data_IF_654990942645
#
_entry.id   IF_654990942645
#
_cell.length_a   1.000
_cell.length_b   1.000
_cell.length_c   1.000
_cell.angle_alpha   90.00
_cell.angle_beta   90.00
_cell.angle_gamma   90.00
#
_symmetry.space_group_name_H-M   'P 1'
#
loop_
_entity.id
_entity.type
_entity.pdbx_description
1 polymer ?
#
# COMPACT_ATOMS: atom_id res chain seq x y z
N UNK A 1 1.60 35.21 34.58
CA UNK A 1 2.26 33.09 34.05
C UNK A 1 1.53 33.10 32.51
N UNK A 2 1.87 33.57 31.49
CA UNK A 2 1.09 32.85 30.39
C UNK A 2 0.84 31.77 29.90
N UNK A 3 0.13 30.95 29.68
CA UNK A 3 -0.08 29.47 29.70
C UNK A 3 -0.15 29.31 28.16
N UNK A 4 0.85 29.59 27.28
CA UNK A 4 1.20 29.19 26.12
C UNK A 4 0.38 27.66 25.94
N UNK A 5 -0.40 27.90 25.57
CA UNK A 5 -0.84 26.26 25.01
C UNK A 5 -0.04 25.94 23.18
N UNK A 6 0.52 24.50 23.47
CA UNK A 6 1.16 24.25 22.52
C UNK A 6 0.70 24.34 21.30
N UNK A 7 0.94 24.82 20.56
CA UNK A 7 1.13 24.50 19.13
C UNK A 7 1.23 23.60 18.72
N UNK A 8 0.27 22.51 18.53
CA UNK A 8 0.45 21.23 17.68
C UNK A 8 0.83 21.53 16.17
N UNK A 9 2.10 21.76 15.59
CA UNK A 9 2.45 21.65 13.90
C UNK A 9 1.35 20.72 13.63
N UNK A 10 0.34 21.21 12.99
CA UNK A 10 -0.24 20.31 12.32
C UNK A 10 -0.04 20.53 10.95
N UNK A 11 0.69 19.01 10.61
CA UNK A 11 1.18 18.90 9.09
C UNK A 11 0.09 18.92 8.36
N UNK A 12 0.25 20.36 7.40
CA UNK A 12 -0.69 20.17 6.24
C UNK A 12 -0.61 19.02 5.27
N UNK A 13 -2.10 18.39 5.49
CA UNK A 13 -2.02 17.30 4.83
C UNK A 13 -1.72 17.36 3.23
N UNK A 14 -1.11 16.54 2.17
CA UNK A 14 -0.95 17.00 1.12
C UNK A 14 -1.93 16.69 0.05
N UNK A 15 -2.96 15.77 0.18
CA UNK A 15 -4.36 15.54 -0.24
C UNK A 15 -5.69 16.11 0.42
N UNK A 16 -6.56 16.64 0.48
CA UNK A 16 -7.62 16.90 1.04
C UNK A 16 -8.77 16.78 0.42
N UNK A 17 -9.69 15.88 0.82
CA UNK A 17 -11.16 15.88 0.18
C UNK A 17 -12.33 16.59 1.13
N UNK A 18 -12.85 17.26 0.49
CA UNK A 18 -14.32 17.72 1.25
C UNK A 18 -15.48 17.75 0.60
N UNK A 19 -16.57 17.18 1.30
CA UNK A 19 -17.80 16.86 0.36
C UNK A 19 -18.62 17.57 1.19
N UNK A 20 -19.56 18.32 0.31
CA UNK A 20 -20.90 18.60 0.55
C UNK A 20 -22.24 18.55 -0.42
N UNK A 21 -23.26 18.64 0.24
CA UNK A 21 -24.56 17.87 -0.80
C UNK A 21 -25.84 19.18 -1.19
N UNK A 22 -25.68 19.69 -1.85
CA UNK A 22 -27.29 20.60 -2.20
C UNK A 22 -28.98 19.93 -2.55
N UNK A 23 -29.28 20.48 -2.23
CA UNK A 23 -30.82 19.68 -2.29
C UNK A 23 -31.23 21.15 -3.94
N UNK A 24 -32.42 20.04 -4.21
CA UNK A 24 -32.86 20.92 -5.75
C UNK A 24 -33.24 22.22 -5.76
N UNK A 25 -33.74 22.60 -4.61
CA UNK A 25 -34.66 23.97 -4.27
C UNK A 25 -33.22 24.94 -3.89
N UNK A 26 -32.15 24.21 -3.95
CA UNK A 26 -30.93 25.41 -3.25
C UNK A 26 -30.47 26.24 -4.81
N UNK A 27 -30.34 27.64 -4.52
CA UNK A 27 -29.56 28.63 -5.56
C UNK A 27 -28.21 27.82 -6.08
N UNK A 28 -27.52 27.53 -5.13
CA UNK A 28 -26.29 26.76 -5.52
C UNK A 28 -26.40 25.91 -6.41
N UNK A 29 -27.25 24.78 -6.90
CA UNK A 29 -27.69 23.99 -7.80
C UNK A 29 -27.96 24.53 -9.42
N UNK A 30 -28.92 25.74 -9.17
CA UNK A 30 -29.22 26.35 -10.10
C UNK A 30 -28.45 27.29 -11.19
N UNK A 31 -27.27 27.95 -9.99
CA UNK A 31 -26.37 28.36 -10.72
C UNK A 31 -24.97 27.70 -11.51
N UNK A 32 -25.41 26.54 -10.78
CA UNK A 32 -24.30 25.65 -11.69
C UNK A 32 -24.42 25.17 -12.77
N UNK A 33 -25.99 25.09 -13.00
CA UNK A 33 -26.75 24.72 -14.17
C UNK A 33 -26.30 26.17 -15.20
N UNK A 34 -26.29 27.21 -14.90
CA UNK A 34 -25.76 28.79 -15.53
C UNK A 34 -24.47 28.27 -16.11
N UNK A 35 -23.93 27.84 -15.41
CA UNK A 35 -22.18 27.90 -15.35
C UNK A 35 -21.54 26.76 -16.43
N UNK A 36 -22.36 25.67 -16.77
CA UNK A 36 -21.90 24.70 -17.37
C UNK A 36 -21.98 25.56 -19.19
N UNK A 37 -23.09 26.62 -19.10
CA UNK A 37 -23.40 26.98 -20.36
C UNK A 37 -22.38 28.08 -20.79
N UNK A 38 -21.12 28.32 -20.07
CA UNK A 38 -20.16 29.49 -20.37
C UNK A 38 -19.22 29.77 -21.55
N UNK A 39 -19.21 30.39 -22.31
CA UNK A 39 -18.61 30.44 -23.06
C UNK A 39 -16.94 30.35 -22.57
N UNK A 40 -16.33 29.79 -23.37
CA UNK A 40 -14.36 29.63 -22.68
C UNK A 40 -13.70 30.73 -22.72
N UNK A 41 -13.98 31.75 -23.91
CA UNK A 41 -13.37 33.02 -24.46
C UNK A 41 -13.66 34.52 -23.86
N UNK A 42 -15.27 34.36 -23.31
CA UNK A 42 -15.66 35.75 -22.64
C UNK A 42 -15.58 35.90 -21.61
N UNK A 43 -14.25 36.84 -20.91
CA UNK A 43 -14.30 37.16 -19.48
C UNK A 43 -15.59 38.93 -19.47
N UNK A 44 -15.77 38.68 -17.60
CA UNK A 44 -16.55 39.97 -17.57
C UNK A 44 -17.82 39.81 -17.22
N UNK A 45 -18.95 38.89 -16.53
CA UNK A 45 -19.59 38.97 -15.88
C UNK A 45 -19.38 40.37 -14.35
N UNK A 46 -19.82 41.17 -14.71
CA UNK A 46 -20.24 42.43 -13.53
C UNK A 46 -21.23 41.43 -12.77
N UNK A 47 -20.28 41.01 -11.32
CA UNK A 47 -21.33 40.34 -10.23
C UNK A 47 -21.53 41.34 -9.44
N UNK A 48 -22.45 41.24 -8.23
CA UNK A 48 -22.76 42.32 -7.32
C UNK A 48 -22.53 41.99 -6.22
N UNK A 49 -21.77 42.87 -5.40
CA UNK A 49 -20.64 42.69 -3.96
C UNK A 49 -21.58 42.30 -2.53
N UNK A 50 -22.24 41.71 -2.86
CA UNK A 50 -23.33 41.20 -1.25
C UNK A 50 -23.44 39.94 -1.22
N UNK A 51 -23.19 38.73 -2.20
CA UNK A 51 -23.52 37.37 -2.04
C UNK A 51 -22.52 36.57 -2.13
N UNK A 52 -20.97 36.30 -1.45
CA UNK A 52 -20.05 35.88 -1.61
C UNK A 52 -19.75 34.96 -0.36
N UNK A 53 -19.66 33.61 -1.21
CA UNK A 53 -18.47 32.56 -0.05
C UNK A 53 -18.12 31.00 -0.25
N UNK A 54 -18.48 30.56 -1.38
CA UNK A 54 -17.72 29.40 -1.64
C UNK A 54 -17.57 28.98 -3.35
N UNK A 55 -18.69 29.48 -4.13
CA UNK A 55 -18.77 28.57 -5.61
C UNK A 55 -19.13 29.53 -6.49
N UNK A 56 -19.25 31.12 -6.85
CA UNK A 56 -19.64 31.46 -7.37
C UNK A 56 -18.29 32.48 -8.11
N UNK A 57 -17.53 33.02 -7.41
CA UNK A 57 -16.59 33.52 -7.57
C UNK A 57 -15.05 32.74 -8.04
N UNK A 58 -15.30 31.84 -7.76
CA UNK A 58 -14.13 30.44 -8.43
C UNK A 58 -13.93 30.27 -9.66
N UNK A 59 -15.85 30.04 -10.18
CA UNK A 59 -16.11 29.55 -11.58
C UNK A 59 -16.04 30.52 -12.28
N UNK A 60 -16.23 31.81 -12.27
CA UNK A 60 -16.03 32.74 -13.14
C UNK A 60 -15.11 33.60 -14.21
N UNK A 61 -13.74 33.12 -13.88
CA UNK A 61 -12.39 33.50 -14.98
C UNK A 61 -12.36 32.26 -15.68
N UNK A 62 -12.59 32.18 -16.70
CA UNK A 62 -11.77 31.43 -17.78
C UNK A 62 -9.58 31.31 -18.05
N UNK A 63 -9.61 32.41 -17.51
CA UNK A 63 -8.21 32.44 -17.23
C UNK A 63 -7.43 31.48 -16.10
N UNK A 64 -8.70 31.21 -15.15
CA UNK A 64 -8.05 30.43 -14.08
C UNK A 64 -8.74 29.11 -13.58
N UNK A 65 -9.31 28.35 -14.31
CA UNK A 65 -9.61 27.66 -14.31
C UNK A 65 -9.69 26.78 -15.91
N UNK A 66 -9.32 24.95 -15.54
CA UNK A 66 -9.50 23.94 -17.04
C UNK A 66 -10.83 23.94 -17.59
N UNK A 67 -10.84 23.59 -18.96
CA UNK A 67 -11.89 23.15 -19.22
C UNK A 67 -12.66 22.36 -18.56
N UNK A 68 -14.16 22.02 -18.49
CA UNK A 68 -14.97 21.17 -17.94
C UNK A 68 -14.42 19.44 -18.70
N UNK A 69 -14.07 18.50 -17.23
CA UNK A 69 -13.97 17.10 -18.22
C UNK A 69 -14.90 16.42 -17.50
N UNK A 70 -14.63 15.77 -17.76
CA UNK A 70 -15.90 14.24 -17.90
C UNK A 70 -15.04 13.21 -17.12
N UNK A 71 -15.91 11.84 -17.33
CA UNK A 71 -15.34 10.07 -17.36
C UNK A 71 -14.67 9.96 -18.49
N UNK A 72 -15.15 10.41 -19.58
CA UNK A 72 -14.86 10.19 -21.07
C UNK A 72 -14.04 11.16 -21.85
N UNK A 73 -14.10 12.54 -21.47
CA UNK A 73 -13.49 13.95 -22.31
C UNK A 73 -12.64 14.83 -21.21
N UNK A 74 -11.48 14.83 -21.28
CA UNK A 74 -10.16 16.06 -21.26
C UNK A 74 -11.05 17.45 -20.99
N UNK A 75 -11.67 17.39 -22.23
CA UNK A 75 -12.41 19.04 -22.32
C UNK A 75 -13.68 18.33 -23.20
N UNK A 76 -15.07 19.56 -22.41
CA UNK A 76 -15.80 19.15 -23.40
C UNK A 76 -16.15 20.53 -24.71
N UNK A 77 -16.61 19.67 -25.91
CA UNK A 77 -17.13 20.83 -26.50
C UNK A 77 -18.54 20.95 -26.06
N UNK A 78 -18.72 22.39 -26.88
CA UNK A 78 -19.93 23.01 -26.80
C UNK A 78 -21.53 22.17 -27.04
N UNK A 79 -21.77 21.14 -27.66
CA UNK A 79 -22.89 20.23 -27.93
C UNK A 79 -22.51 19.19 -26.15
N UNK A 80 -21.17 18.69 -26.09
CA UNK A 80 -21.26 17.96 -24.95
C UNK A 80 -21.82 18.94 -23.61
N UNK A 81 -21.19 20.06 -23.48
CA UNK A 81 -21.73 21.26 -22.65
C UNK A 81 -23.01 21.72 -22.33
N UNK A 82 -23.62 21.76 -23.59
CA UNK A 82 -25.51 21.32 -23.71
C UNK A 82 -25.46 20.31 -23.30
N UNK A 83 -25.32 18.94 -24.01
CA UNK A 83 -26.36 17.58 -23.19
C UNK A 83 -25.56 17.34 -21.80
N UNK A 84 -24.94 17.82 -21.24
CA UNK A 84 -24.39 18.15 -19.93
C UNK A 84 -25.16 18.82 -19.07
N UNK A 85 -25.32 20.12 -19.56
CA UNK A 85 -26.60 20.66 -18.88
C UNK A 85 -27.85 20.24 -19.01
N UNK A 86 -28.40 19.97 -19.96
CA UNK A 86 -29.77 19.18 -20.24
C UNK A 86 -29.99 18.07 -18.73
N UNK A 87 -28.78 17.31 -18.64
CA UNK A 87 -29.10 16.32 -17.57
C UNK A 87 -28.97 16.57 -16.47
N UNK A 88 -28.05 17.95 -16.30
CA UNK A 88 -28.06 18.42 -14.88
C UNK A 88 -29.55 19.07 -14.48
N UNK A 89 -29.97 19.56 -15.78
CA UNK A 89 -31.37 20.42 -15.31
C UNK A 89 -32.63 19.54 -15.24
N UNK A 90 -32.65 18.03 -15.91
CA UNK A 90 -33.42 16.99 -15.66
C UNK A 90 -33.17 16.32 -14.35
N UNK A 91 -31.57 16.31 -13.93
CA UNK A 91 -31.79 16.00 -12.40
C UNK A 91 -32.37 16.71 -11.56
N UNK A 92 -32.15 18.23 -11.57
CA UNK A 92 -33.22 19.12 -10.42
C UNK A 92 -34.13 19.26 -10.71
N UNK A 93 -35.37 19.01 -11.94
CA UNK A 93 -36.75 18.95 -12.19
C UNK A 93 -37.07 17.79 -11.72
N UNK A 94 -36.35 16.72 -11.63
CA UNK A 94 -36.27 15.15 -11.20
C UNK A 94 -36.13 15.71 -9.40
N UNK A 95 -35.88 16.60 -8.50
CA UNK A 95 -35.43 16.52 -7.18
C UNK A 95 -34.26 15.70 -6.50
N UNK A 96 -33.20 15.57 -7.76
CA UNK A 96 -32.29 15.10 -7.40
C UNK A 96 -31.62 16.10 -6.22
N UNK A 97 -30.12 15.27 -6.02
CA UNK A 97 -29.53 15.86 -4.77
C UNK A 97 -28.74 16.20 -5.63
N UNK A 98 -27.41 17.40 -5.90
CA UNK A 98 -26.41 17.40 -6.32
C UNK A 98 -25.32 17.56 -4.88
N UNK A 99 -24.22 16.60 -5.33
CA UNK A 99 -23.58 16.68 -4.73
C UNK A 99 -21.84 17.41 -5.26
N UNK A 100 -21.55 18.20 -4.32
CA UNK A 100 -20.33 18.88 -4.58
C UNK A 100 -19.02 18.30 -3.83
N UNK A 101 -17.99 17.97 -4.29
CA UNK A 101 -16.80 17.45 -4.16
C UNK A 101 -15.87 18.54 -4.40
N UNK A 102 -14.43 19.01 -3.72
CA UNK A 102 -13.41 19.32 -3.75
C UNK A 102 -12.38 18.76 -3.31
N UNK A 103 -11.63 18.01 -4.22
CA UNK A 103 -10.45 18.04 -3.99
C UNK A 103 -9.13 18.60 -4.14
N UNK A 104 -8.37 19.33 -2.86
CA UNK A 104 -7.49 20.35 -2.79
C UNK A 104 -6.38 19.13 -2.59
N UNK A 105 -5.21 20.11 -2.80
CA UNK A 105 -3.79 20.30 -2.78
C UNK A 105 -2.93 20.77 -2.29
N UNK A 106 -1.97 20.53 -1.39
CA UNK A 106 -0.82 21.42 -0.91
C UNK A 106 0.12 21.48 -2.18
N UNK A 107 0.04 22.63 -2.18
CA UNK A 107 1.32 22.75 -3.77
C UNK A 107 2.33 22.14 -3.50
N UNK A 108 3.18 22.35 -2.43
CA UNK A 108 4.78 22.18 -2.23
C UNK A 108 4.54 20.42 -2.55
N UNK A 109 3.38 19.37 -1.64
CA UNK A 109 3.28 18.41 -1.97
C UNK A 109 3.01 17.62 -3.42
N UNK A 110 2.45 18.82 -4.29
CA UNK A 110 2.16 18.22 -5.36
C UNK A 110 3.41 18.31 -6.28
N UNK A 111 4.38 19.89 -6.03
CA UNK A 111 6.06 19.57 -6.71
C UNK A 111 6.70 18.69 -6.20
N UNK A 112 6.98 18.18 -5.07
CA UNK A 112 7.03 16.95 -4.75
C UNK A 112 6.94 15.44 -5.02
N UNK A 113 5.81 15.18 -6.06
CA UNK A 113 5.13 14.10 -6.95
C UNK A 113 5.42 14.82 -8.35
N UNK A 114 6.12 15.83 -8.22
CA UNK A 114 6.34 16.08 -9.90
C UNK A 114 5.20 16.50 -11.03
N UNK A 115 4.21 16.90 -10.44
CA UNK A 115 3.09 16.97 -10.94
C UNK A 115 2.57 18.78 -11.06
N UNK A 116 3.63 19.30 -10.20
CA UNK A 116 3.26 20.88 -10.52
C UNK A 116 4.43 21.51 -10.49
N UNK A 117 5.25 22.19 -11.11
CA UNK A 117 6.15 23.47 -10.75
C UNK A 117 5.91 24.68 -10.74
N UNK A 118 6.21 25.03 -9.39
CA UNK A 118 5.92 26.32 -8.88
C UNK A 118 6.58 27.37 -9.28
N UNK A 119 8.01 27.29 -10.05
CA UNK A 119 8.53 28.48 -11.02
C UNK A 119 8.20 28.58 -12.62
N UNK A 120 7.21 27.28 -12.97
CA UNK A 120 7.41 27.62 -14.41
C UNK A 120 5.45 27.68 -14.22
N UNK A 121 4.70 27.51 -13.90
CA UNK A 121 3.47 27.53 -13.09
C UNK A 121 2.94 26.32 -14.28
N UNK A 122 3.19 25.14 -14.25
CA UNK A 122 3.05 24.09 -15.39
C UNK A 122 2.63 23.29 -14.39
N UNK A 123 1.78 22.62 -14.61
CA UNK A 123 0.65 21.48 -14.36
C UNK A 123 0.33 20.06 -15.08
N UNK A 124 1.18 19.21 -14.47
CA UNK A 124 0.13 17.95 -15.13
C UNK A 124 -1.24 17.82 -15.24
N UNK A 125 -2.17 18.69 -15.60
CA UNK A 125 -3.97 18.33 -15.89
C UNK A 125 -4.40 17.35 -15.74
N UNK A 126 -3.82 16.55 -17.21
CA UNK A 126 -3.93 15.04 -17.62
C UNK A 126 -3.81 13.72 -16.09
N UNK A 127 -2.67 14.40 -15.61
CA UNK A 127 -2.53 13.17 -14.29
C UNK A 127 -3.47 13.29 -13.48
N UNK A 128 -3.74 14.85 -13.07
CA UNK A 128 -4.99 15.23 -12.15
C UNK A 128 -6.65 14.53 -13.05
N UNK A 129 -6.73 14.91 -13.78
CA UNK A 129 -8.12 14.41 -14.37
C UNK A 129 -7.93 12.90 -14.29
N UNK A 130 -7.42 12.02 -14.20
CA UNK A 130 -7.04 10.92 -14.76
C UNK A 130 -7.55 10.34 -12.98
N UNK A 131 -6.83 10.82 -12.17
CA UNK A 131 -6.97 10.42 -10.62
C UNK A 131 -7.88 10.63 -10.04
N UNK A 132 -8.82 11.47 -10.57
CA UNK A 132 -10.23 11.94 -10.27
C UNK A 132 -11.35 11.27 -11.12
N UNK A 133 -10.67 10.84 -11.83
CA UNK A 133 -11.72 9.79 -12.51
C UNK A 133 -11.49 8.51 -11.87
N UNK A 134 -10.48 7.71 -11.63
CA UNK A 134 -10.02 6.65 -10.70
C UNK A 134 -11.27 7.00 -9.22
N UNK A 135 -10.73 8.03 -8.37
CA UNK A 135 -11.78 8.22 -7.37
C UNK A 135 -13.35 8.20 -7.38
N UNK A 136 -14.19 9.14 -8.04
CA UNK A 136 -15.22 8.94 -8.86
C UNK A 136 -15.99 7.71 -9.46
N UNK A 137 -14.94 6.60 -9.91
CA UNK A 137 -15.40 6.05 -10.19
C UNK A 137 -15.73 4.29 -8.87
N UNK A 138 -14.54 4.82 -8.28
CA UNK A 138 -14.57 4.13 -6.73
C UNK A 138 -15.77 4.59 -5.67
N UNK A 139 -15.98 6.04 -5.85
CA UNK A 139 -17.04 6.52 -5.19
C UNK A 139 -18.40 6.00 -5.66
N UNK A 140 -18.86 5.88 -7.37
CA UNK A 140 -19.77 5.38 -7.89
C UNK A 140 -20.17 4.20 -7.23
N UNK A 141 -18.87 3.33 -7.48
CA UNK A 141 -19.19 1.82 -7.00
C UNK A 141 -19.10 1.68 -6.06
N UNK A 142 -19.03 2.49 -4.67
CA UNK A 142 -19.49 2.10 -3.10
C UNK A 142 -20.64 2.35 -2.85
N UNK A 143 -21.17 3.76 -3.90
CA UNK A 143 -22.20 4.18 -3.66
C UNK A 143 -23.84 3.57 -4.44
N UNK A 144 -23.23 2.87 -5.28
CA UNK A 144 -24.25 2.12 -6.43
C UNK A 144 -24.81 3.02 -7.02
N UNK A 145 -23.80 4.02 -7.41
CA UNK A 145 -24.18 5.18 -8.58
C UNK A 145 -24.28 5.36 -10.19
N UNK A 146 -22.65 3.81 -10.53
CA UNK A 146 -22.33 3.57 -11.77
C UNK A 146 -23.07 3.77 -12.78
N UNK A 147 -24.01 3.46 -12.49
CA UNK A 147 -25.42 3.38 -13.74
C UNK A 147 -26.58 4.95 -13.79
N UNK A 148 -26.56 5.39 -12.59
CA UNK A 148 -27.57 6.53 -12.18
C UNK A 148 -26.71 7.64 -12.28
N UNK A 149 -26.05 7.60 -11.80
CA UNK A 149 -25.33 9.23 -11.83
C UNK A 149 -24.10 9.59 -12.84
N UNK A 150 -24.42 11.36 -13.08
CA UNK A 150 -23.45 11.77 -14.31
C UNK A 150 -22.24 13.03 -13.52
N UNK A 151 -21.42 13.12 -13.65
CA UNK A 151 -20.48 14.18 -13.34
C UNK A 151 -19.54 14.88 -14.24
N UNK A 152 -19.37 16.14 -13.71
CA UNK A 152 -18.53 16.94 -14.54
C UNK A 152 -17.60 17.78 -13.62
N UNK A 153 -16.18 18.03 -13.57
CA UNK A 153 -15.13 18.48 -12.69
C UNK A 153 -14.68 19.70 -13.71
N UNK A 154 -13.93 20.54 -13.09
CA UNK A 154 -13.08 21.64 -13.27
C UNK A 154 -11.64 22.08 -12.24
N UNK A 155 -10.10 21.98 -13.18
CA UNK A 155 -8.78 22.37 -12.22
C UNK A 155 -8.89 23.46 -12.13
N UNK A 156 -8.84 24.33 -10.52
CA UNK A 156 -8.44 25.11 -10.56
C UNK A 156 -7.19 25.99 -9.73
N UNK A 157 -7.04 27.31 -10.33
CA UNK A 157 -5.39 27.31 -10.07
C UNK A 157 -5.24 28.44 -9.45
N UNK A 158 -6.29 29.16 -8.96
CA UNK A 158 -5.92 30.78 -9.00
C UNK A 158 -6.70 30.70 -7.06
N UNK A 159 -6.40 29.80 -6.61
CA UNK A 159 -6.03 30.10 -5.16
C UNK A 159 -4.87 29.48 -3.96
N UNK A 160 -5.07 29.83 -3.17
CA UNK A 160 -3.95 29.22 -2.09
C UNK A 160 -3.54 28.03 -2.55
N UNK A 161 -4.32 26.69 -2.74
CA UNK A 161 -3.67 25.82 -3.44
C UNK A 161 -4.67 25.02 -4.37
N UNK A 162 -3.64 24.69 -5.14
CA UNK A 162 -4.62 24.02 -6.47
C UNK A 162 -5.86 22.58 -6.19
N UNK A 163 -6.72 23.25 -6.47
CA UNK A 163 -8.18 22.11 -6.45
C UNK A 163 -8.85 21.66 -7.84
N UNK A 164 -9.59 20.79 -7.34
CA UNK A 164 -11.12 20.30 -8.41
C UNK A 164 -11.78 20.47 -7.58
N UNK A 165 -12.98 20.83 -8.55
CA UNK A 165 -14.56 21.00 -8.26
C UNK A 165 -15.02 19.63 -8.87
N UNK A 166 -15.77 18.89 -8.36
CA UNK A 166 -16.36 17.73 -9.26
C UNK A 166 -18.04 17.83 -8.38
N UNK A 167 -19.14 18.34 -9.35
CA UNK A 167 -20.43 18.14 -9.01
C UNK A 167 -21.22 16.50 -10.03
N UNK A 168 -22.06 16.04 -8.78
CA UNK A 168 -22.30 14.73 -9.40
C UNK A 168 -23.97 15.25 -9.56
N UNK A 169 -24.64 14.48 -10.10
CA UNK A 169 -26.11 14.47 -10.06
C UNK A 169 -26.52 12.82 -10.48
N UNK A 170 -27.56 12.91 -9.53
CA UNK A 170 -28.80 11.49 -10.44
C UNK A 170 -29.61 12.50 -11.58
N UNK A 171 -29.93 12.18 -12.57
CA UNK A 171 -30.82 12.35 -13.84
C UNK A 171 -32.38 12.04 -13.19
N UNK A 172 -31.94 10.64 -12.85
CA UNK A 172 -32.66 10.08 -12.41
C UNK A 172 -32.82 9.72 -10.82
N UNK A 173 -32.93 10.00 -9.88
CA UNK A 173 -32.82 9.78 -8.38
C UNK A 173 -33.14 8.69 -7.89
N UNK A 174 -32.36 7.84 -7.34
CA UNK A 174 -32.41 6.96 -6.82
C UNK A 174 -32.46 6.91 -5.24
N UNK A 175 -32.37 7.89 -4.44
CA UNK A 175 -32.15 8.31 -3.32
C UNK A 175 -32.68 9.30 -2.58
N UNK A 176 -33.27 9.71 -1.34
CA UNK A 176 -33.29 11.10 -0.79
C UNK A 176 -32.26 11.54 0.03
N UNK A 177 -31.22 10.52 0.43
CA UNK A 177 -30.15 10.91 1.35
C UNK A 177 -28.77 11.14 0.58
N UNK A 178 -28.38 12.68 0.91
CA UNK A 178 -26.99 13.13 -0.28
C UNK A 178 -25.64 12.75 1.06
N UNK A 179 -25.90 12.15 2.32
CA UNK A 179 -24.82 12.51 3.20
C UNK A 179 -24.27 11.12 2.60
N UNK A 180 -22.94 11.25 1.71
CA UNK A 180 -22.16 9.92 1.70
C UNK A 180 -21.57 8.97 2.85
N UNK A 181 -20.81 7.77 2.61
CA UNK A 181 -20.63 7.16 3.57
C UNK A 181 -18.82 7.49 4.35
N UNK A 182 -18.71 7.30 5.06
CA UNK A 182 -17.25 8.47 5.49
C UNK A 182 -16.22 7.36 4.90
N UNK A 183 -16.39 5.54 4.55
CA UNK A 183 -15.44 4.81 3.96
C UNK A 183 -15.32 4.74 2.51
N UNK A 184 -16.40 5.65 2.14
CA UNK A 184 -16.22 6.05 0.26
C UNK A 184 -15.46 7.39 0.24
N UNK A 185 -15.40 8.29 1.14
CA UNK A 185 -14.61 9.27 1.19
C UNK A 185 -13.29 8.72 1.47
N UNK A 186 -12.80 7.86 2.22
CA UNK A 186 -12.04 7.54 2.31
C UNK A 186 -11.22 6.74 1.88
N UNK A 187 -11.93 6.04 0.18
CA UNK A 187 -11.42 5.34 -0.67
C UNK A 187 -11.35 6.20 -1.93
N UNK A 188 -12.39 7.04 -1.92
CA UNK A 188 -11.61 8.08 -2.91
C UNK A 188 -10.40 9.08 -2.42
N UNK A 189 -10.59 9.51 -1.47
CA UNK A 189 -9.13 10.20 -1.18
C UNK A 189 -7.97 9.41 -1.14
N UNK A 190 -8.36 7.85 -1.18
CA UNK A 190 -7.08 6.96 -1.45
C UNK A 190 -6.68 6.35 -2.33
N UNK A 191 -7.84 6.60 -3.99
CA UNK A 191 -7.71 6.54 -4.75
C UNK A 191 -6.51 7.71 -5.54
N UNK A 192 -6.53 8.63 -5.07
CA UNK A 192 -5.83 10.39 -5.03
C UNK A 192 -4.62 9.67 -4.85
N UNK A 193 -4.87 9.58 -3.56
CA UNK A 193 -2.85 9.53 -2.87
C UNK A 193 -2.71 8.43 -3.52
N UNK A 194 -2.56 7.08 -3.91
CA UNK A 194 -1.87 6.38 -4.16
C UNK A 194 -1.87 6.65 -5.68
N UNK A 195 -2.18 7.10 -6.51
CA UNK A 195 -2.21 7.35 -8.21
C UNK A 195 -1.08 8.59 -8.27
N UNK A 196 -1.35 9.59 -7.63
CA UNK A 196 -0.13 10.67 -6.87
C UNK A 196 1.00 10.21 -6.76
N UNK A 197 1.35 9.30 -5.72
CA UNK A 197 2.28 8.76 -4.99
C UNK A 197 3.07 7.66 -6.06
N UNK A 198 4.08 7.67 -6.46
CA UNK A 198 4.57 6.64 -7.53
C UNK A 198 5.28 5.81 -6.55
N UNK A 199 5.25 4.94 -5.69
CA UNK A 199 6.04 4.40 -4.83
C UNK A 199 5.87 2.73 -5.26
N UNK A 200 5.83 2.69 -6.54
CA UNK A 200 5.66 0.78 -6.96
C UNK A 200 7.03 0.67 -6.50
N UNK A 201 8.47 0.96 -7.11
CA UNK A 201 9.70 0.53 -6.52
C UNK A 201 9.77 0.05 -5.18
N UNK A 202 9.70 1.09 -4.78
CA UNK A 202 9.65 1.21 -2.91
C UNK A 202 8.96 -0.04 -1.94
N UNK A 203 7.64 0.06 -2.70
CA UNK A 203 6.62 -1.79 -2.19
C UNK A 203 7.33 -2.74 -2.94
N UNK A 204 8.43 -2.71 -4.45
CA UNK A 204 8.51 -3.69 -4.61
C UNK A 204 10.23 -4.19 -3.47
N UNK A 205 10.65 -3.18 -3.31
CA UNK A 205 12.03 -3.33 -2.77
C UNK A 205 11.52 -3.55 -1.18
N UNK A 206 10.64 -3.25 -0.60
CA UNK A 206 9.88 -4.07 0.83
C UNK A 206 9.56 -5.07 0.83
N UNK A 207 8.51 -5.72 -0.54
CA UNK A 207 8.28 -7.12 -0.94
C UNK A 207 9.85 -7.80 -1.29
N UNK A 208 10.58 -7.68 -1.26
CA UNK A 208 11.77 -8.35 -2.08
C UNK A 208 12.50 -9.18 -0.42
N UNK A 209 12.78 -7.73 0.41
CA UNK A 209 13.25 -7.69 1.44
C UNK A 209 12.77 -9.12 2.38
N UNK A 210 11.62 -9.12 2.70
CA UNK A 210 10.55 -10.35 2.97
C UNK A 210 10.72 -11.04 2.02
N UNK A 211 10.25 -11.31 0.87
CA UNK A 211 9.98 -13.00 -0.11
C UNK A 211 11.25 -13.48 -0.15
N UNK A 212 12.28 -12.66 -1.01
CA UNK A 212 13.59 -13.19 -1.53
C UNK A 212 14.81 -13.11 -0.32
N UNK A 213 14.97 -12.12 0.40
CA UNK A 213 15.94 -11.87 1.10
C UNK A 213 15.77 -12.66 2.64
N UNK A 214 14.46 -12.71 3.26
CA UNK A 214 14.39 -13.22 4.56
C UNK A 214 13.80 -14.67 4.39
N UNK A 215 13.06 -14.23 3.86
CA UNK A 215 11.85 -15.84 3.49
C UNK A 215 12.48 -17.08 3.01
N UNK A 216 12.88 -16.48 1.53
CA UNK A 216 13.36 -17.35 0.29
C UNK A 216 14.85 -18.02 0.72
N UNK A 217 15.85 -17.69 1.75
CA UNK A 217 16.85 -18.16 2.45
C UNK A 217 16.39 -19.10 3.48
N UNK A 218 15.46 -18.46 3.95
CA UNK A 218 14.76 -19.81 5.12
C UNK A 218 14.47 -21.00 4.60
N UNK A 219 13.91 -20.72 3.03
CA UNK A 219 13.30 -22.20 2.87
C UNK A 219 14.55 -23.02 2.49
N UNK A 220 15.79 -22.36 1.90
CA UNK A 220 16.68 -22.98 1.38
C UNK A 220 17.27 -23.15 2.86
N UNK A 221 17.45 -22.56 3.90
CA UNK A 221 18.55 -23.31 5.33
C UNK A 221 17.52 -23.54 5.80
N UNK A 222 17.83 -25.24 6.47
CA UNK A 222 17.49 -25.83 7.00
C UNK A 222 17.72 -25.90 9.06
N UNK A 223 16.79 -25.87 9.52
CA UNK A 223 17.06 -25.66 11.14
C UNK A 223 18.27 -26.77 11.40
N UNK A 224 18.33 -27.92 10.52
CA UNK A 224 19.53 -29.17 10.94
C UNK A 224 20.80 -28.94 10.63
N UNK A 225 20.52 -27.68 9.47
CA UNK A 225 22.36 -27.20 9.28
C UNK A 225 23.24 -26.87 10.81
N UNK A 226 24.18 -26.95 10.97
CA UNK A 226 25.06 -27.21 11.91
C UNK A 226 25.51 -25.47 12.60
N UNK A 227 25.04 -24.25 11.35
CA UNK A 227 24.64 -22.93 11.84
C UNK A 227 23.86 -22.31 12.39
N UNK A 228 22.74 -22.88 12.26
CA UNK A 228 21.15 -23.62 13.16
C UNK A 228 21.00 -24.17 14.34
N UNK A 229 21.79 -24.55 14.66
CA UNK A 229 21.59 -25.42 15.83
C UNK A 229 21.14 -25.01 17.28
N UNK A 230 21.35 -23.49 17.28
CA UNK A 230 20.52 -22.72 18.38
C UNK A 230 18.94 -22.80 18.21
N UNK A 231 18.44 -23.36 16.95
CA UNK A 231 17.04 -22.97 16.82
C UNK A 231 16.81 -24.29 16.55
N UNK A 232 17.17 -25.76 16.92
CA UNK A 232 17.00 -26.87 16.61
C UNK A 232 15.84 -27.71 17.96
N UNK A 233 15.82 -26.77 19.27
CA UNK A 233 15.56 -27.09 21.13
C UNK A 233 14.13 -26.74 20.71
N UNK A 234 13.97 -25.46 20.10
CA UNK A 234 12.74 -25.04 19.86
C UNK A 234 11.97 -25.10 19.04
N UNK A 235 12.53 -25.40 17.34
CA UNK A 235 12.03 -26.60 16.55
C UNK A 235 11.11 -27.18 17.20
N UNK A 236 12.15 -28.09 17.53
CA UNK A 236 11.24 -29.86 17.99
C UNK A 236 10.60 -29.50 19.39
N UNK A 237 10.44 -28.54 20.03
CA UNK A 237 9.53 -28.44 20.98
C UNK A 237 7.89 -28.69 20.54
N UNK A 238 7.96 -27.02 19.33
CA UNK A 238 6.97 -26.62 18.56
C UNK A 238 6.42 -28.01 18.02
N UNK A 239 7.41 -28.71 17.07
CA UNK A 239 7.01 -29.81 16.23
C UNK A 239 6.02 -30.55 17.07
N UNK A 240 6.53 -31.33 18.34
CA UNK A 240 5.52 -32.00 19.43
C UNK A 240 4.42 -31.36 19.66
N UNK A 241 3.71 -30.37 20.02
CA UNK A 241 2.74 -29.62 20.16
C UNK A 241 1.76 -29.51 19.34
N UNK A 242 2.27 -29.64 18.11
CA UNK A 242 1.45 -29.68 16.62
C UNK A 242 0.33 -30.39 16.52
N UNK A 243 -0.89 -30.20 15.69
CA UNK A 243 -1.81 -31.43 15.95
C UNK A 243 -1.23 -32.33 15.09
N UNK A 244 -2.35 -33.31 15.46
CA UNK A 244 -1.88 -34.76 14.33
C UNK A 244 -2.54 -34.50 13.16
N UNK A 245 -3.39 -33.66 12.50
CA UNK A 245 -3.89 -33.31 11.35
C UNK A 245 -2.90 -31.89 10.77
N UNK A 246 -2.15 -32.69 10.13
CA UNK A 246 -1.28 -31.94 9.06
C UNK A 246 -1.67 -30.76 8.62
N UNK A 247 -3.12 -30.77 7.75
CA UNK A 247 -3.65 -29.88 7.10
C UNK A 247 -3.18 -28.63 7.54
N UNK A 248 -3.77 -28.86 9.13
CA UNK A 248 -3.80 -27.40 10.21
C UNK A 248 -2.41 -26.57 10.06
N UNK A 249 -1.34 -27.39 9.96
CA UNK A 249 0.15 -27.10 10.21
C UNK A 249 0.10 -25.47 9.11
N UNK A 250 -0.36 -24.41 9.68
CA UNK A 250 -0.74 -23.06 8.69
C UNK A 250 -0.56 -22.17 9.84
N UNK A 251 0.24 -20.87 9.79
CA UNK A 251 0.34 -19.90 10.34
C UNK A 251 -0.48 -19.32 11.25
N UNK A 252 -1.54 -19.30 9.92
CA UNK A 252 -3.41 -18.47 10.54
C UNK A 252 -4.26 -19.49 10.98
N UNK A 253 -3.65 -20.85 11.11
CA UNK A 253 -4.53 -21.77 11.65
C UNK A 253 -5.20 -21.75 12.94
N UNK A 254 -6.48 -21.70 13.60
CA UNK A 254 -6.82 -21.48 14.90
C UNK A 254 -6.09 -22.62 15.80
N UNK A 255 -6.05 -23.75 15.63
CA UNK A 255 -5.00 -24.80 16.01
C UNK A 255 -3.86 -24.63 16.24
N UNK A 256 -2.96 -23.55 15.50
CA UNK A 256 -1.60 -23.03 15.45
C UNK A 256 -1.71 -21.87 16.21
N UNK A 257 -2.83 -20.87 16.80
CA UNK A 257 -2.86 -19.77 17.53
C UNK A 257 -1.56 -19.76 18.93
N UNK A 258 -1.99 -20.68 19.86
CA UNK A 258 -1.25 -20.67 21.20
C UNK A 258 -0.04 -21.22 20.71
N UNK A 259 0.47 -21.69 19.81
CA UNK A 259 2.21 -21.83 19.31
C UNK A 259 2.65 -20.84 18.31
N UNK A 260 2.06 -19.83 18.21
CA UNK A 260 2.04 -18.54 17.50
C UNK A 260 3.47 -17.58 18.14
N UNK A 261 3.61 -17.73 19.66
CA UNK A 261 4.69 -16.87 19.92
C UNK A 261 5.55 -17.40 19.54
N UNK A 262 5.86 -19.02 20.34
CA UNK A 262 7.35 -19.78 19.50
C UNK A 262 7.37 -20.07 18.36
N UNK A 263 6.69 -19.75 17.09
CA UNK A 263 6.65 -19.87 15.55
C UNK A 263 7.68 -18.47 15.87
N UNK A 264 6.90 -17.68 16.16
CA UNK A 264 7.43 -15.75 16.06
C UNK A 264 8.15 -16.03 16.82
N UNK A 265 9.02 -16.72 17.73
CA UNK A 265 10.56 -16.54 18.42
C UNK A 265 11.56 -16.82 17.73
N UNK A 266 11.29 -18.16 16.65
CA UNK A 266 11.98 -19.33 15.98
C UNK A 266 12.43 -18.40 14.64
N UNK A 267 11.51 -17.68 14.27
CA UNK A 267 11.60 -16.27 13.27
C UNK A 267 12.46 -15.64 13.84
N UNK A 268 11.90 -14.85 14.60
CA UNK A 268 13.01 -13.94 15.79
C UNK A 268 14.41 -14.13 15.50
N UNK A 269 14.79 -15.45 16.23
CA UNK A 269 15.83 -16.04 16.25
C UNK A 269 16.34 -15.95 14.99
N UNK A 270 16.28 -16.68 13.91
CA UNK A 270 16.62 -16.77 12.57
C UNK A 270 17.30 -15.37 11.75
N UNK A 271 15.87 -14.60 12.21
CA UNK A 271 16.12 -13.27 11.62
C UNK A 271 17.46 -12.54 11.80
N UNK A 272 17.60 -12.76 13.58
CA UNK A 272 18.87 -11.75 14.32
C UNK A 272 20.36 -12.26 13.82
N UNK A 273 20.10 -13.72 13.65
CA UNK A 273 21.00 -14.22 13.14
C UNK A 273 21.75 -14.29 11.57
N UNK A 274 21.25 -13.94 10.88
CA UNK A 274 21.25 -14.01 9.43
C UNK A 274 21.38 -12.85 8.71
N UNK A 275 19.82 -12.68 9.25
CA UNK A 275 19.24 -11.42 8.26
C UNK A 275 18.95 -10.12 8.81
N UNK A 276 20.07 -9.75 9.96
CA UNK A 276 19.84 -8.53 10.95
C UNK A 276 19.78 -7.40 10.14
N UNK A 277 20.84 -7.51 9.10
CA UNK A 277 21.03 -6.10 7.88
C UNK A 277 19.27 -5.65 7.32
N UNK A 278 19.49 -6.71 6.70
CA UNK A 278 17.56 -6.51 6.14
C UNK A 278 16.50 -6.35 6.30
N UNK A 279 16.89 -6.95 7.78
CA UNK A 279 15.85 -6.56 9.12
C UNK A 279 15.36 -5.18 9.11
N UNK A 280 16.86 -4.44 9.91
CA UNK A 280 17.19 -3.33 10.06
C UNK A 280 16.58 -2.00 8.87
N UNK A 281 16.96 -2.78 7.65
CA UNK A 281 16.64 -2.31 6.08
C UNK A 281 15.37 -2.08 6.06
N UNK A 282 14.82 -3.19 6.21
CA UNK A 282 13.49 -3.80 6.28
C UNK A 282 12.47 -2.72 7.22
N UNK A 283 12.55 -2.35 8.54
CA UNK A 283 12.03 -1.80 9.15
C UNK A 283 12.22 0.34 8.98
N UNK A 284 13.73 0.52 8.56
CA UNK A 284 13.85 1.97 7.90
C UNK A 284 12.93 1.95 6.95
N UNK A 285 12.58 1.37 6.20
CA UNK A 285 11.56 1.74 4.66
C UNK A 285 10.35 1.30 4.90
N UNK A 286 9.72 0.83 6.15
CA UNK A 286 8.32 0.96 6.53
C UNK A 286 8.39 2.29 7.39
N UNK A 287 9.55 2.98 7.78
CA UNK A 287 9.54 4.04 8.60
C UNK A 287 9.33 5.09 7.70
N UNK A 288 9.81 5.13 6.84
CA UNK A 288 10.27 5.92 5.96
C UNK A 288 8.44 5.86 4.93
N UNK A 289 8.30 4.63 4.69
CA UNK A 289 6.61 4.91 4.16
C UNK A 289 5.33 5.18 4.71
N UNK A 290 5.21 5.14 6.24
CA UNK A 290 4.29 5.64 7.24
C UNK A 290 5.05 7.16 7.27
N UNK A 291 5.77 7.53 7.27
CA UNK A 291 6.64 8.99 6.86
C UNK A 291 5.46 9.70 5.61
N UNK A 292 5.98 9.02 4.26
CA UNK A 292 4.91 9.69 3.00
C UNK A 292 3.91 9.92 3.07
N UNK A 293 2.79 8.44 3.84
CA UNK A 293 1.84 8.28 4.24
C UNK A 293 1.14 9.34 4.68
N UNK A 294 1.69 10.17 6.30
CA UNK A 294 1.43 10.77 7.10
C UNK A 294 1.63 12.36 6.35
N UNK A 295 2.46 12.49 5.25
CA UNK A 295 2.67 13.70 4.75
C UNK A 295 1.41 14.27 4.09
N UNK A 296 1.01 12.54 2.78
CA UNK A 296 -0.13 12.63 1.77
C UNK A 296 -1.37 13.04 2.59
N UNK A 297 -1.85 12.33 4.53
CA UNK A 297 -3.05 12.09 4.82
C UNK A 297 -2.81 13.50 6.20
N UNK A 298 -1.81 13.83 6.08
CA UNK A 298 -1.63 14.66 7.54
C UNK A 298 -2.24 13.77 8.64
N UNK A 299 -1.72 14.48 9.99
CA UNK A 299 -1.73 13.93 11.12
C UNK A 299 -3.15 13.77 11.97
N UNK A 300 -4.11 14.27 11.33
CA UNK A 300 -5.83 14.36 12.20
C UNK A 300 -5.55 13.14 12.74
N UNK A 301 -6.48 13.24 13.75
CA UNK A 301 -7.41 11.93 14.43
C UNK A 301 -7.84 10.71 13.44
N UNK A 302 -8.59 11.18 12.64
CA UNK A 302 -9.02 10.57 11.70
C UNK A 302 -8.17 9.92 10.36
N UNK A 303 -7.04 10.97 10.25
CA UNK A 303 -6.50 10.29 9.12
C UNK A 303 -4.97 9.42 9.48
N UNK A 304 -4.39 9.19 10.81
CA UNK A 304 -3.79 8.28 11.35
C UNK A 304 -4.37 6.58 11.15
N UNK A 305 -5.76 6.53 11.04
CA UNK A 305 -5.92 5.26 10.65
C UNK A 305 -5.21 4.49 9.41
N UNK A 306 -4.79 5.53 8.37
CA UNK A 306 -4.25 5.17 7.12
C UNK A 306 -3.17 4.70 7.23
N UNK A 307 -2.25 5.22 7.69
CA UNK A 307 -0.59 4.79 8.48
C UNK A 307 -0.48 4.14 9.41
N UNK A 308 -1.05 4.22 10.30
CA UNK A 308 -0.58 3.39 12.19
C UNK A 308 -0.51 2.00 11.94
N UNK A 309 -1.03 1.54 11.51
CA UNK A 309 -0.91 -0.04 11.21
C UNK A 309 -0.56 -0.66 9.93
N UNK A 310 0.47 -0.15 9.03
CA UNK A 310 1.04 -0.06 7.96
C UNK A 310 2.26 -1.14 8.37
N UNK A 311 2.89 -0.63 9.16
CA UNK A 311 4.13 -0.91 10.02
C UNK A 311 3.48 -2.20 10.36
N UNK A 312 2.54 -2.16 11.14
CA UNK A 312 2.79 -3.72 12.35
C UNK A 312 2.07 -4.53 10.91
N UNK A 313 1.47 -4.25 9.89
CA UNK A 313 0.74 -4.99 9.32
C UNK A 313 1.97 -5.84 8.45
N UNK A 314 2.79 -4.81 7.75
CA UNK A 314 4.11 -5.22 7.17
C UNK A 314 5.12 -6.65 7.79
N UNK A 315 5.13 -6.35 9.24
CA UNK A 315 5.65 -6.92 10.17
C UNK A 315 5.46 -8.36 10.32
N UNK A 316 3.95 -8.19 10.43
CA UNK A 316 2.97 -9.61 10.59
C UNK A 316 2.72 -10.00 9.43
N UNK A 317 3.10 -9.85 8.17
CA UNK A 317 3.23 -10.07 7.10
C UNK A 317 4.42 -11.02 6.80
N UNK A 318 5.83 -11.10 7.50
CA UNK A 318 6.92 -11.14 7.18
C UNK A 318 6.90 -12.44 8.15
N UNK A 319 6.27 -12.26 9.56
CA UNK A 319 5.94 -13.53 10.60
C UNK A 319 5.39 -14.50 9.82
N UNK A 320 4.22 -13.94 9.43
CA UNK A 320 3.41 -14.95 9.19
C UNK A 320 3.79 -15.94 7.75
N UNK A 321 4.82 -15.09 6.99
CA UNK A 321 5.58 -15.93 5.88
C UNK A 321 6.69 -17.02 6.64
N UNK A 322 7.46 -16.33 7.43
CA UNK A 322 8.74 -17.05 7.87
C UNK A 322 8.19 -18.27 8.61
N UNK A 323 7.12 -18.15 9.57
CA UNK A 323 6.04 -19.18 10.41
C UNK A 323 5.59 -20.52 9.27
N UNK A 324 5.02 -19.59 8.24
CA UNK A 324 4.95 -20.78 7.05
C UNK A 324 5.97 -21.92 6.69
N UNK A 325 7.35 -21.09 6.69
CA UNK A 325 8.01 -21.39 5.88
C UNK A 325 9.11 -22.48 7.20
N UNK A 326 9.20 -22.47 8.54
CA UNK A 326 9.31 -23.14 9.28
C UNK A 326 8.64 -24.49 9.28
N UNK A 327 6.73 -24.54 9.24
CA UNK A 327 6.01 -25.29 9.59
C UNK A 327 5.99 -26.08 8.28
N UNK A 328 6.36 -25.62 7.04
CA UNK A 328 6.79 -26.70 6.13
C UNK A 328 8.25 -27.83 6.04
N UNK A 329 8.94 -26.73 6.63
CA UNK A 329 10.33 -27.60 7.44
C UNK A 329 9.81 -29.00 8.25
N UNK A 330 8.66 -28.33 8.73
CA UNK A 330 8.63 -29.86 10.14
C UNK A 330 7.08 -30.69 9.49
N UNK A 331 6.83 -30.37 7.93
CA UNK A 331 5.97 -31.11 7.76
C UNK A 331 7.24 -32.06 6.97
N UNK A 332 8.11 -31.63 6.40
CA UNK A 332 9.13 -32.64 5.77
C UNK A 332 10.04 -33.24 6.81
N UNK A 333 10.81 -33.00 8.12
CA UNK A 333 11.06 -33.83 8.69
C UNK A 333 9.75 -34.59 9.48
N UNK A 334 8.80 -34.34 9.50
CA UNK A 334 7.99 -35.01 9.95
C UNK A 334 7.75 -36.76 8.86
N UNK A 335 7.51 -36.40 8.04
CA UNK A 335 7.82 -37.11 6.74
C UNK A 335 9.35 -38.24 6.44
N UNK A 336 10.40 -37.48 6.84
CA UNK A 336 11.36 -38.22 6.85
C UNK A 336 11.49 -38.92 8.27
N UNK A 337 10.99 -38.81 9.40
CA UNK A 337 10.80 -39.54 10.34
C UNK A 337 9.35 -40.97 10.14
N UNK A 338 8.92 -40.70 9.41
CA UNK A 338 7.75 -41.86 8.90
C UNK A 338 8.96 -42.62 7.89
N UNK A 339 9.42 -42.31 7.01
CA UNK A 339 10.42 -42.77 6.42
C UNK A 339 11.01 -44.13 7.00
N UNK A 340 12.16 -43.20 8.18
CA UNK A 340 13.04 -43.68 8.66
C UNK A 340 12.17 -45.07 9.35
N UNK A 341 11.43 -44.95 10.08
CA UNK A 341 10.49 -45.92 10.82
C UNK A 341 10.10 -46.57 10.02
N UNK A 342 9.44 -46.42 8.73
CA UNK A 342 8.76 -47.84 8.16
C UNK A 342 9.76 -48.38 7.52
N UNK A 343 11.34 -48.18 6.73
CA UNK A 343 12.43 -48.74 6.46
C UNK A 343 12.93 -49.50 7.68
N UNK A 344 13.01 -49.27 8.90
CA UNK A 344 13.60 -49.64 10.38
C UNK A 344 12.55 -51.24 10.47
N UNK A 345 11.24 -50.74 10.27
CA UNK A 345 9.87 -52.11 10.60
C UNK A 345 10.15 -53.20 9.29
N UNK A 346 10.35 -52.75 7.57
CA UNK A 346 10.35 -53.43 6.94
C UNK A 346 11.79 -54.46 6.35
N UNK A 347 12.42 -54.32 7.09
CA UNK A 347 13.91 -55.58 7.64
C UNK A 347 13.57 -56.24 8.61
N UNK A 348 12.95 -57.50 7.82
CA UNK A 348 13.40 -58.50 8.87
C UNK A 348 14.83 -58.52 9.09
N UNK A 349 15.19 -59.31 10.41
CA UNK A 349 16.22 -59.32 10.89
C UNK A 349 17.34 -60.33 9.72
N UNK A 350 17.50 -60.51 9.19
CA UNK A 350 18.58 -61.10 8.23
C UNK A 350 19.55 -61.01 8.71
N UNK A 351 19.78 -61.77 9.44
CA UNK A 351 21.58 -61.78 9.84
C UNK A 351 22.67 -61.48 8.62
N UNK A 352 23.04 -59.89 9.28
CA UNK A 352 23.84 -59.87 8.36
C UNK A 352 25.57 -60.03 8.95
N UNK A 353 25.85 -60.99 8.30
CA UNK A 353 27.51 -61.60 8.43
C UNK A 353 27.83 -60.86 7.34
N UNK A 354 28.22 -59.65 8.02
CA UNK A 354 29.65 -58.90 7.48
C UNK A 354 30.41 -57.79 8.14
N UNK A 355 31.92 -58.15 8.48
CA UNK A 355 32.15 -57.44 9.43
C UNK A 355 32.85 -56.24 8.72
N UNK A 356 31.95 -55.23 8.91
CA UNK A 356 31.87 -53.70 8.84
C UNK A 356 32.35 -53.23 10.07
N UNK A 357 33.75 -52.76 10.43
CA UNK A 357 33.97 -52.43 12.35
C UNK A 357 33.41 -51.19 12.38
N UNK A 358 32.45 -50.92 12.96
CA UNK A 358 32.33 -49.76 13.70
C UNK A 358 32.81 -48.05 13.25
N UNK A 359 34.30 -49.11 13.35
CA UNK A 359 35.31 -47.64 13.54
C UNK A 359 35.67 -47.16 11.74
N UNK A 360 34.86 -47.74 10.45
CA UNK A 360 34.87 -47.71 9.46
C UNK A 360 33.85 -46.62 9.03
N UNK A 361 32.75 -47.23 10.11
CA UNK A 361 31.08 -46.00 9.97
C UNK A 361 32.17 -44.85 10.21
N UNK A 362 32.60 -44.89 11.33
CA UNK A 362 32.96 -43.58 12.53
C UNK A 362 34.00 -42.83 11.18
N UNK A 363 34.92 -43.22 10.78
CA UNK A 363 35.88 -42.75 10.00
C UNK A 363 35.14 -41.69 8.61
N UNK A 364 34.06 -42.99 8.04
CA UNK A 364 33.27 -42.14 6.80
C UNK A 364 32.22 -41.04 7.43
N UNK A 365 31.95 -40.65 8.27
CA UNK A 365 31.25 -39.53 9.09
C UNK A 365 32.44 -38.33 9.67
N UNK A 366 33.18 -38.31 10.17
CA UNK A 366 34.39 -37.70 10.12
C UNK A 366 34.64 -37.21 8.84
N UNK A 367 35.07 -37.84 7.41
CA UNK A 367 35.46 -37.29 6.49
C UNK A 367 34.30 -36.77 5.50
N UNK A 368 33.65 -36.98 5.79
CA UNK A 368 31.97 -36.13 5.56
C UNK A 368 31.79 -34.61 6.12
N UNK A 369 32.43 -34.83 7.37
CA UNK A 369 32.13 -33.72 8.06
C UNK A 369 33.66 -32.55 8.03
N UNK A 370 34.48 -33.33 7.60
CA UNK A 370 35.85 -33.01 7.35
C UNK A 370 35.96 -32.40 5.81
N UNK A 371 34.92 -32.76 4.53
CA UNK A 371 35.19 -32.22 3.68
C UNK A 371 34.02 -30.86 3.78
N UNK A 372 33.23 -31.07 4.74
CA UNK A 372 31.91 -29.92 4.62
C UNK A 372 32.73 -28.71 5.20
N UNK A 373 33.72 -28.80 6.08
CA UNK A 373 34.50 -27.80 6.81
C UNK A 373 35.28 -27.51 5.79
N UNK A 374 36.27 -27.78 5.00
CA UNK A 374 37.27 -27.65 4.25
C UNK A 374 36.37 -27.11 3.26
N UNK A 375 35.17 -27.05 2.47
CA UNK A 375 34.42 -26.60 1.51
C UNK A 375 33.82 -25.60 1.65
N UNK A 376 33.51 -25.08 2.89
CA UNK A 376 33.16 -23.94 3.72
C UNK A 376 33.95 -22.83 4.23
N UNK A 377 35.29 -23.61 4.38
CA UNK A 377 36.90 -22.62 4.39
C UNK A 377 36.94 -22.24 2.68
N UNK A 378 37.02 -22.93 2.00
CA UNK A 378 37.03 -22.35 0.61
C UNK A 378 36.42 -21.52 0.22
N UNK A 379 34.92 -21.46 0.20
CA UNK A 379 34.08 -20.37 0.10
C UNK A 379 34.77 -19.48 1.17
N UNK A 380 34.90 -19.05 2.07
CA UNK A 380 34.95 -18.08 2.91
C UNK A 380 36.58 -17.76 2.33
N UNK A 381 37.17 -18.29 1.66
CA UNK A 381 38.54 -17.74 1.17
C UNK A 381 38.28 -17.68 0.09
N UNK A 382 37.14 -17.70 -1.07
CA UNK A 382 36.52 -17.38 -2.60
C UNK A 382 35.90 -15.84 -2.01
N UNK A 383 35.41 -15.92 -1.24
CA UNK A 383 34.44 -14.87 -0.78
C UNK A 383 35.35 -13.42 -0.54
N UNK A 384 36.68 -13.83 0.39
CA UNK A 384 37.49 -12.87 0.31
C UNK A 384 38.38 -12.39 -0.25
N UNK A 385 38.67 -13.29 -1.16
CA UNK A 385 39.52 -12.94 -2.53
C UNK A 385 38.11 -11.85 -3.38
N UNK A 386 37.54 -11.79 -3.51
CA UNK A 386 36.63 -11.42 -4.33
C UNK A 386 36.23 -9.82 -3.65
N UNK A 387 36.30 -10.09 -2.17
CA UNK A 387 36.28 -8.47 -1.75
C UNK A 387 37.42 -8.01 -1.67
N UNK A 388 38.94 -8.29 -2.05
CA UNK A 388 40.15 -7.84 -2.04
C UNK A 388 40.68 -7.34 -3.52
N UNK A 389 40.10 -8.65 -4.21
CA UNK A 389 39.90 -7.86 -5.65
C UNK A 389 38.99 -6.78 -5.72
N UNK A 390 37.76 -6.68 -5.59
CA UNK A 390 37.03 -5.61 -5.73
C UNK A 390 37.85 -4.42 -4.79
N UNK A 391 38.15 -4.74 -3.63
CA UNK A 391 39.07 -3.31 -2.99
C UNK A 391 40.09 -2.80 -3.97
N UNK A 392 40.97 -3.48 -4.53
CA UNK A 392 41.95 -3.53 -5.55
C UNK A 392 41.82 -2.84 -7.17
N UNK A 393 40.47 -3.37 -7.49
CA UNK A 393 39.66 -2.74 -8.62
C UNK A 393 39.27 -0.84 -8.34
N UNK A 394 38.84 -0.85 -7.29
CA UNK A 394 38.74 0.52 -6.53
C UNK A 394 39.71 1.67 -6.18
N UNK A 395 41.33 1.00 -5.98
CA UNK A 395 41.95 1.41 -5.91
C UNK A 395 43.45 1.72 -7.21
N UNK A 396 42.77 0.83 -7.98
CA UNK A 396 43.78 0.95 -9.40
C UNK A 396 43.08 2.40 -10.15
N UNK A 397 43.72 3.22 -10.28
CA UNK A 397 44.08 4.47 -11.05
C UNK A 397 45.14 3.45 -12.41
#
# INVERSE_FOLDING_TARGET
MSNAVPVHSSVTPGVVLKTKFVLPSSDAFQNYIEYVDREEAKSEVKLNPKMFETYQEYMGNPEKTSALFTEHANRLTESEKKALKEMFKTAHENGSIMWQDVISFHNPWLEEQGIYDEKTKTLDEKKLMDVTRLAMKEMQKREGLEKSSTWSAAIHFNTDNIHIHVATVEPFPTRERGKRKPKTLDAMRGKVVNNLLDRKQEQKQINDLIRNNMVGSKKEDSVFDWRNQHLKPLFLQIYKQLPSDKRQWQYSYNTIQPLKPEIDELSRRYIQHHHKKDYDQFLQKLDKEVQVFKEAYGEGKYDKKQYENYKTNKINDLYKRMGNAFLQEMKAYDKEQKRIHHTKKSKPFQKFQQNVSIQYSMRKVERAFKSEYESWKNQKYYERMQKESAYQNERGY
#
